data_IF_405098649337
#
_entry.id   IF_405098649337
#
_cell.length_a   1.000
_cell.length_b   1.000
_cell.length_c   1.000
_cell.angle_alpha   90.00
_cell.angle_beta   90.00
_cell.angle_gamma   90.00
#
_symmetry.space_group_name_H-M   'P 1'
#
loop_
_entity.id
_entity.type
_entity.pdbx_description
1 polymer ?
#
# COMPACT_ATOMS: atom_id res chain seq x y z
N UNK A 1 -20.00 15.31 -23.50
CA UNK A 1 -18.53 15.88 -23.43
C UNK A 1 -18.55 16.45 -21.72
N UNK A 2 -17.15 15.76 -21.62
CA UNK A 2 -16.37 15.35 -19.86
C UNK A 2 -17.70 14.67 -18.80
N UNK A 3 -17.50 13.52 -19.23
CA UNK A 3 -17.59 12.83 -17.75
C UNK A 3 -16.42 13.10 -16.81
N UNK A 4 -16.51 13.07 -15.24
CA UNK A 4 -16.17 13.20 -14.10
C UNK A 4 -15.67 11.92 -13.88
N UNK A 5 -14.35 11.53 -13.82
CA UNK A 5 -13.74 10.60 -13.75
C UNK A 5 -12.82 10.78 -12.67
N UNK A 6 -12.89 11.65 -11.76
CA UNK A 6 -12.30 12.33 -10.84
C UNK A 6 -12.48 12.01 -9.64
N UNK A 7 -13.30 11.05 -8.71
CA UNK A 7 -13.94 11.10 -8.19
C UNK A 7 -13.24 10.36 -6.63
N UNK A 8 -12.49 10.82 -6.66
CA UNK A 8 -11.98 10.25 -4.81
C UNK A 8 -11.36 9.13 -4.88
N UNK A 9 -10.01 8.68 -4.46
CA UNK A 9 -9.68 7.68 -4.70
C UNK A 9 -9.79 7.22 -3.41
N UNK A 10 -9.93 5.82 -2.76
CA UNK A 10 -10.11 5.83 -1.54
C UNK A 10 -8.61 5.63 -0.63
N UNK A 11 -8.27 5.73 0.23
CA UNK A 11 -7.02 6.38 0.74
C UNK A 11 -6.47 5.06 1.53
N UNK A 12 -5.45 4.68 0.92
CA UNK A 12 -4.69 2.82 0.88
C UNK A 12 -4.38 3.07 2.53
N UNK A 13 -3.88 1.85 2.96
CA UNK A 13 -4.15 1.28 4.09
C UNK A 13 -3.18 2.17 4.66
N UNK A 14 -1.74 1.49 3.51
CA UNK A 14 -0.25 1.57 3.84
C UNK A 14 0.06 -0.15 4.18
N UNK A 15 1.04 0.06 5.47
CA UNK A 15 1.89 -1.44 5.36
C UNK A 15 0.25 -2.05 6.10
N UNK A 16 0.25 -3.17 5.61
CA UNK A 16 -0.94 -4.11 6.18
C UNK A 16 -0.53 -4.90 7.17
N UNK A 17 -0.16 -4.92 8.14
CA UNK A 17 -0.26 -5.93 9.36
C UNK A 17 -0.91 -6.97 9.14
N UNK A 18 -0.35 -8.10 9.38
CA UNK A 18 -0.88 -9.48 9.12
C UNK A 18 -1.83 -9.69 10.65
N UNK A 19 -3.13 -9.26 10.41
CA UNK A 19 -3.82 -9.16 11.64
C UNK A 19 -5.08 -8.31 11.86
N UNK A 20 -6.15 -8.41 10.85
CA UNK A 20 -7.05 -7.44 10.79
C UNK A 20 -8.35 -8.01 10.07
N UNK A 21 -9.01 -8.87 10.69
CA UNK A 21 -10.63 -9.20 10.28
C UNK A 21 -11.34 -8.45 11.45
N UNK A 22 -11.90 -8.07 10.70
CA UNK A 22 -13.23 -6.88 11.96
C UNK A 22 -13.14 -7.90 13.40
N UNK A 23 -13.43 -6.44 14.45
CA UNK A 23 -14.58 -6.58 15.03
C UNK A 23 -14.26 -5.05 16.38
N UNK A 24 -15.16 -4.55 16.57
CA UNK A 24 -15.30 -3.26 17.56
C UNK A 24 -14.66 -3.06 18.85
N UNK A 25 -14.47 -2.14 19.03
CA UNK A 25 -14.15 -1.05 20.42
C UNK A 25 -13.23 -2.12 21.49
N UNK A 26 -12.96 -1.42 22.61
CA UNK A 26 -11.86 -0.33 22.76
C UNK A 26 -10.93 -0.46 23.93
N UNK A 27 -9.84 0.23 23.82
CA UNK A 27 -8.83 0.51 24.66
C UNK A 27 -7.76 -1.17 25.09
N UNK A 28 -6.49 -0.75 24.46
CA UNK A 28 -5.89 0.17 25.44
C UNK A 28 -4.20 0.57 24.42
N UNK A 29 -3.52 1.96 25.00
CA UNK A 29 -2.53 2.22 24.71
C UNK A 29 -1.22 1.22 24.98
N UNK A 30 -0.73 0.38 24.20
CA UNK A 30 0.99 0.29 23.69
C UNK A 30 1.09 -0.50 22.23
N UNK A 31 0.94 0.54 21.19
CA UNK A 31 1.37 -0.32 20.08
C UNK A 31 2.73 -0.15 19.73
N UNK A 32 3.62 -0.71 20.55
CA UNK A 32 5.01 -1.14 20.07
C UNK A 32 5.17 -0.74 18.54
N UNK A 33 5.57 0.57 17.72
CA UNK A 33 5.67 0.63 16.14
C UNK A 33 6.74 -0.99 15.76
N UNK A 34 6.40 -2.08 15.49
CA UNK A 34 6.65 -2.96 15.54
C UNK A 34 7.56 -2.97 13.81
N UNK A 35 8.55 -1.85 13.40
CA UNK A 35 9.54 -1.52 12.55
C UNK A 35 9.79 -2.66 11.86
N UNK A 36 8.31 -2.53 10.77
CA UNK A 36 8.30 -3.40 9.60
C UNK A 36 9.71 -3.36 8.67
N UNK A 37 11.25 -4.01 8.87
CA UNK A 37 12.26 -4.42 7.78
C UNK A 37 11.46 -5.05 7.15
N UNK A 38 12.48 -5.27 6.10
CA UNK A 38 11.75 -5.95 4.51
C UNK A 38 13.43 -6.77 4.78
N UNK A 39 13.11 -8.38 5.06
CA UNK A 39 14.47 -9.08 5.24
C UNK A 39 14.36 -9.91 3.90
N UNK A 40 15.55 -10.34 3.64
CA UNK A 40 15.94 -11.42 2.10
C UNK A 40 15.48 -13.04 3.11
N UNK A 41 14.68 -13.50 1.52
CA UNK A 41 14.38 -14.66 2.15
C UNK A 41 13.03 -15.23 3.07
N UNK A 42 12.55 -13.55 3.52
CA UNK A 42 11.36 -14.19 4.62
C UNK A 42 10.49 -12.96 3.40
N UNK A 43 8.88 -13.75 3.52
CA UNK A 43 7.77 -12.92 2.88
C UNK A 43 7.92 -11.62 3.13
N UNK A 44 7.84 -10.38 1.98
CA UNK A 44 7.77 -9.61 1.44
C UNK A 44 6.51 -8.36 2.88
N UNK A 45 6.66 -7.69 3.45
CA UNK A 45 6.10 -6.80 3.75
C UNK A 45 4.59 -6.57 3.18
N UNK A 46 3.64 -6.93 3.49
CA UNK A 46 2.04 -6.35 2.35
C UNK A 46 2.09 -5.06 2.81
N UNK A 47 1.43 -4.32 1.49
CA UNK A 47 1.07 -2.79 1.75
C UNK A 47 -0.10 -2.74 0.61
N UNK A 48 -1.59 -1.57 0.98
CA UNK A 48 -1.85 -1.63 0.09
C UNK A 48 -1.89 0.09 -0.37
N UNK A 49 -1.50 0.84 -1.50
CA UNK A 49 -0.85 1.70 -1.90
C UNK A 49 -2.07 2.08 -3.28
N UNK A 50 -1.94 3.53 -3.29
CA UNK A 50 -3.33 4.32 -4.58
C UNK A 50 -2.10 4.50 -5.33
N UNK A 51 -2.41 4.24 -6.93
CA UNK A 51 -1.52 4.05 -8.04
C UNK A 51 -2.11 4.89 -9.45
N UNK A 52 -1.69 5.28 -9.90
CA UNK A 52 -2.18 5.65 -11.11
C UNK A 52 -1.68 4.11 -12.25
N UNK A 53 -2.34 4.14 -13.18
CA UNK A 53 -2.60 2.95 -14.17
C UNK A 53 -3.24 3.01 -14.76
N UNK A 54 -3.40 2.42 -16.42
CA UNK A 54 -3.53 2.43 -17.21
C UNK A 54 -5.00 3.77 -17.32
N UNK A 55 -4.18 5.21 -16.94
CA UNK A 55 -5.04 6.72 -17.45
C UNK A 55 -5.88 6.54 -15.59
N UNK A 56 -5.79 5.65 -15.25
CA UNK A 56 -7.02 6.18 -13.98
C UNK A 56 -6.35 5.75 -12.59
N UNK A 57 -6.57 6.38 -11.45
CA UNK A 57 -5.95 6.50 -9.79
C UNK A 57 -6.67 4.77 -9.31
N UNK A 58 -6.30 3.25 -9.00
CA UNK A 58 -6.61 2.61 -8.23
C UNK A 58 -5.72 2.21 -7.18
N UNK A 59 -6.43 1.37 -6.01
CA UNK A 59 -5.69 0.83 -4.97
C UNK A 59 -4.58 -0.31 -5.50
N UNK A 60 -4.07 -0.41 -5.26
CA UNK A 60 -3.28 -2.06 -5.20
C UNK A 60 -2.38 -2.45 -4.28
N UNK A 61 -2.80 -3.88 -3.72
CA UNK A 61 -1.84 -4.87 -2.96
C UNK A 61 -0.91 -5.61 -3.11
N UNK A 62 0.39 -5.88 -2.71
CA UNK A 62 1.46 -6.38 -2.95
C UNK A 62 1.07 -8.31 -2.93
N UNK A 63 -0.14 -8.18 -2.11
CA UNK A 63 -0.91 -9.40 -2.36
C UNK A 63 -1.64 -9.82 -3.56
N UNK A 64 -1.89 -8.72 -4.27
CA UNK A 64 -2.84 -9.04 -5.85
C UNK A 64 -1.56 -9.35 -6.69
N UNK A 65 -0.45 -9.32 -6.50
CA UNK A 65 0.59 -10.12 -7.53
C UNK A 65 1.44 -11.45 -7.45
N UNK A 66 0.72 -12.34 -6.09
CA UNK A 66 1.14 -13.17 -5.68
C UNK A 66 1.32 -13.98 -6.90
N UNK A 67 2.76 -15.30 -7.54
CA UNK A 67 2.69 -16.12 -8.42
C UNK A 67 2.97 -15.53 -9.35
N UNK A 68 3.40 -14.27 -9.33
CA UNK A 68 4.05 -13.02 -10.55
C UNK A 68 5.84 -12.35 -9.52
N UNK A 69 6.45 -12.70 -10.91
CA UNK A 69 7.88 -12.18 -9.99
C UNK A 69 7.27 -10.23 -10.06
N UNK A 70 7.74 -9.70 -9.07
CA UNK A 70 7.58 -8.13 -8.75
C UNK A 70 9.00 -7.34 -8.39
N UNK A 71 9.01 -6.42 -8.93
CA UNK A 71 10.28 -5.41 -8.46
C UNK A 71 9.49 -4.04 -7.78
N UNK A 72 9.70 -3.60 -7.08
CA UNK A 72 9.38 -2.97 -6.09
C UNK A 72 10.80 -2.14 -6.27
N UNK A 73 10.29 -0.52 -6.85
CA UNK A 73 11.85 0.91 -6.83
C UNK A 73 11.50 1.67 -6.22
N UNK A 74 12.18 2.19 -4.85
CA UNK A 74 11.76 3.49 -4.36
C UNK A 74 12.52 4.40 -4.91
N UNK A 75 11.96 5.77 -5.26
CA UNK A 75 12.80 7.01 -5.43
C UNK A 75 11.96 8.30 -4.88
N UNK A 76 13.34 8.83 -4.56
CA UNK A 76 12.85 9.98 -3.75
C UNK A 76 11.81 11.16 -4.05
N UNK A 77 11.91 11.66 -5.30
CA UNK A 77 10.69 12.46 -5.56
C UNK A 77 10.89 12.33 -7.23
N UNK A 78 9.24 13.41 -7.79
CA UNK A 78 8.95 13.69 -8.77
C UNK A 78 9.38 14.73 -9.68
N UNK A 79 10.11 14.91 -10.19
CA UNK A 79 10.19 16.30 -11.22
C UNK A 79 11.76 16.94 -9.65
N UNK A 80 12.31 15.87 -9.59
CA UNK A 80 13.68 16.00 -8.84
C UNK A 80 14.53 16.79 -10.05
N UNK A 81 15.92 17.68 -9.69
CA UNK A 81 17.68 17.97 -10.75
C UNK A 81 17.69 16.05 -10.34
N UNK A 82 18.49 15.74 -11.59
CA UNK A 82 19.26 14.65 -11.94
C UNK A 82 21.05 15.03 -11.29
#
# INVERSE_FOLDING_TARGET
MAEATDGCVKPAKGPIVAGESKTSQPATIQKEEKKMIAQVGKPAPDFEASAYVDGGFKNIKLSDYKGKWVVLCFYPGDFTFV
#
